data_IF_514707839322
#
_entry.id   IF_514707839322
#
_cell.length_a   1.000
_cell.length_b   1.000
_cell.length_c   1.000
_cell.angle_alpha   90.00
_cell.angle_beta   90.00
_cell.angle_gamma   90.00
#
_symmetry.space_group_name_H-M   'P 1'
#
loop_
_entity.id
_entity.type
_entity.pdbx_description
1 polymer ?
#
# COMPACT_ATOMS: atom_id res chain seq x y z
N UNK A 1 -4.38 -60.05 -13.63
CA UNK A 1 -3.70 -59.13 -14.23
C UNK A 1 -4.22 -58.40 -14.62
N UNK A 2 -4.31 -56.85 -14.43
CA UNK A 2 -4.10 -55.65 -15.83
C UNK A 2 -3.44 -55.72 -16.72
N UNK A 3 -3.44 -55.52 -18.33
CA UNK A 3 -2.68 -55.66 -19.36
C UNK A 3 -1.99 -54.44 -19.74
N UNK A 4 -0.64 -54.59 -20.24
CA UNK A 4 0.01 -53.51 -20.57
C UNK A 4 -0.82 -52.67 -21.56
N UNK A 5 -1.66 -52.35 -22.24
CA UNK A 5 -2.08 -51.85 -23.01
C UNK A 5 -2.77 -50.62 -21.90
N UNK A 6 -3.64 -51.05 -20.61
CA UNK A 6 -4.31 -50.60 -19.93
C UNK A 6 -3.14 -49.18 -18.65
N UNK A 7 -2.23 -50.04 -18.28
CA UNK A 7 -0.84 -49.37 -17.60
C UNK A 7 -0.59 -47.79 -18.72
N UNK A 8 -0.36 -47.93 -19.95
CA UNK A 8 -0.49 -47.26 -21.07
C UNK A 8 -0.88 -46.11 -21.14
N UNK A 9 -2.24 -46.26 -20.88
CA UNK A 9 -3.59 -45.34 -20.95
C UNK A 9 -3.55 -44.71 -19.62
N UNK A 10 -3.70 -45.26 -18.27
CA UNK A 10 -3.52 -44.85 -17.36
C UNK A 10 -2.35 -43.74 -17.40
N UNK A 11 -1.33 -44.16 -17.71
CA UNK A 11 -0.14 -43.06 -17.90
C UNK A 11 0.00 -42.01 -18.41
N UNK A 12 -0.97 -41.70 -19.88
CA UNK A 12 -1.06 -40.73 -20.44
C UNK A 12 -1.88 -39.80 -20.08
N UNK A 13 -3.46 -40.41 -18.91
CA UNK A 13 -4.14 -40.03 -18.57
C UNK A 13 -3.68 -38.80 -17.04
N UNK A 14 -2.35 -39.22 -16.19
CA UNK A 14 -1.73 -39.09 -15.16
C UNK A 14 -1.09 -38.02 -15.98
N UNK A 15 -0.18 -38.43 -17.08
CA UNK A 15 0.38 -37.41 -17.67
C UNK A 15 -0.32 -35.91 -18.17
N UNK A 16 -0.98 -35.81 -19.16
CA UNK A 16 -1.73 -34.82 -19.24
C UNK A 16 -2.55 -34.03 -18.24
N UNK A 17 -3.02 -34.52 -17.00
CA UNK A 17 -3.71 -34.01 -15.61
C UNK A 17 -2.40 -33.23 -15.19
N UNK A 18 -1.50 -33.87 -14.81
CA UNK A 18 -0.30 -32.96 -14.08
C UNK A 18 0.46 -31.70 -15.16
N UNK A 19 0.13 -31.94 -16.45
CA UNK A 19 0.54 -30.81 -17.27
C UNK A 19 -0.57 -29.77 -17.41
N UNK A 20 -2.20 -29.75 -17.10
CA UNK A 20 -3.02 -29.20 -17.01
C UNK A 20 -2.89 -28.75 -15.69
N UNK A 21 -2.79 -29.29 -14.58
CA UNK A 21 -2.70 -28.25 -13.56
C UNK A 21 -1.31 -27.26 -13.46
N UNK A 22 -0.09 -27.74 -14.18
CA UNK A 22 0.77 -26.86 -13.81
C UNK A 22 0.31 -25.29 -14.66
N UNK A 23 -0.08 -25.39 -16.06
CA UNK A 23 -0.68 -24.21 -16.73
C UNK A 23 -1.79 -23.84 -15.45
N UNK A 24 -2.52 -24.00 -15.25
CA UNK A 24 -3.70 -23.83 -13.92
C UNK A 24 -2.65 -22.70 -13.11
N UNK A 25 -2.13 -23.67 -12.34
CA UNK A 25 -0.94 -22.88 -11.63
C UNK A 25 -0.18 -21.87 -11.88
N UNK A 26 0.34 -21.83 -13.25
CA UNK A 26 1.40 -20.76 -13.70
C UNK A 26 -0.23 -19.42 -14.07
N UNK A 27 -1.41 -19.92 -15.04
CA UNK A 27 -2.10 -18.83 -14.82
C UNK A 27 -2.53 -18.17 -13.89
N UNK A 28 -2.82 -19.17 -12.90
CA UNK A 28 -3.13 -17.97 -11.29
C UNK A 28 -2.14 -17.58 -10.64
N UNK A 29 -0.87 -18.10 -10.75
CA UNK A 29 0.50 -17.06 -10.14
C UNK A 29 0.40 -15.98 -11.01
N UNK A 30 0.66 -15.76 -12.86
CA UNK A 30 0.07 -14.56 -13.33
C UNK A 30 -0.64 -13.62 -13.26
N UNK A 31 -2.17 -13.98 -12.99
CA UNK A 31 -2.90 -13.31 -12.72
C UNK A 31 -3.43 -12.67 -11.42
N UNK A 32 -2.21 -13.19 -10.36
CA UNK A 32 -1.75 -13.00 -9.03
C UNK A 32 -1.12 -11.76 -9.01
N UNK A 33 -0.02 -11.67 -10.14
CA UNK A 33 0.95 -11.11 -10.19
C UNK A 33 0.82 -10.04 -10.46
N UNK A 34 -0.04 -10.20 -11.35
CA UNK A 34 -1.15 -8.82 -12.62
C UNK A 34 -1.99 -7.98 -11.47
N UNK A 35 -2.61 -8.72 -10.82
CA UNK A 35 -3.43 -7.60 -9.83
C UNK A 35 -2.62 -7.12 -8.70
N UNK A 36 -1.58 -7.52 -8.24
CA UNK A 36 -0.51 -7.18 -7.47
C UNK A 36 0.00 -5.79 -7.89
N UNK A 37 0.98 -5.63 -9.35
CA UNK A 37 0.69 -5.10 -10.21
C UNK A 37 -0.16 -3.60 -10.37
N UNK A 38 -1.42 -4.12 -10.50
CA UNK A 38 -2.23 -3.13 -10.90
C UNK A 38 -2.68 -2.12 -9.58
N UNK A 39 -2.40 -3.09 -8.07
CA UNK A 39 -2.99 -2.13 -6.97
C UNK A 39 -1.59 -1.74 -6.66
N UNK A 40 -0.04 -2.21 -7.16
CA UNK A 40 0.60 -1.05 -6.65
C UNK A 40 0.95 -0.19 -7.42
N UNK A 41 0.50 0.04 -8.91
CA UNK A 41 0.23 0.86 -9.70
C UNK A 41 -0.75 2.60 -9.46
N UNK A 42 -2.07 1.56 -8.61
CA UNK A 42 -2.76 2.70 -7.91
C UNK A 42 -2.13 3.22 -6.69
N UNK A 43 -1.46 2.30 -5.71
CA UNK A 43 -1.14 3.33 -4.61
C UNK A 43 -0.09 3.85 -5.51
N UNK A 44 0.95 3.86 -5.71
CA UNK A 44 2.20 4.69 -6.53
C UNK A 44 1.52 6.10 -6.87
N UNK A 45 0.14 5.83 -7.84
CA UNK A 45 -0.27 7.07 -8.36
C UNK A 45 -1.15 7.77 -7.44
N UNK A 46 -1.69 7.02 -6.03
CA UNK A 46 -2.27 8.16 -4.98
C UNK A 46 -1.10 8.62 -4.06
N UNK A 47 -0.10 8.36 -4.20
CA UNK A 47 1.18 8.78 -3.51
C UNK A 47 1.81 10.10 -4.39
N UNK A 48 1.59 10.01 -5.23
CA UNK A 48 1.95 10.92 -6.51
C UNK A 48 1.63 11.96 -6.75
N UNK A 49 -0.15 11.97 -6.06
CA UNK A 49 -1.05 13.00 -6.28
C UNK A 49 -1.01 13.33 -4.90
N UNK A 50 -0.50 12.71 -4.00
CA UNK A 50 -0.46 13.77 -2.86
C UNK A 50 0.79 14.58 -2.54
N UNK A 51 1.93 14.02 -3.40
CA UNK A 51 3.11 14.68 -3.40
C UNK A 51 3.19 16.17 -3.98
N UNK A 52 1.67 15.92 -5.25
CA UNK A 52 1.53 17.12 -5.82
C UNK A 52 0.73 18.24 -4.72
N UNK A 53 -0.40 17.50 -4.12
CA UNK A 53 -1.70 18.38 -3.87
C UNK A 53 -0.28 19.58 -2.55
N UNK A 54 0.17 18.32 -1.72
CA UNK A 54 1.81 18.91 -0.85
C UNK A 54 2.56 20.42 -1.63
N UNK A 55 2.69 20.24 -2.82
CA UNK A 55 4.24 20.67 -4.22
C UNK A 55 3.05 22.31 -4.54
N UNK A 56 1.90 21.66 -4.67
CA UNK A 56 1.30 22.57 -5.73
C UNK A 56 0.20 24.30 -5.16
N UNK A 57 0.18 24.35 -3.80
CA UNK A 57 -0.80 24.93 -3.14
C UNK A 57 0.06 26.27 -2.32
N UNK A 58 1.04 26.12 -1.92
CA UNK A 58 1.58 27.47 -0.79
C UNK A 58 2.92 27.65 -1.18
N UNK A 59 3.16 28.78 -1.76
CA UNK A 59 3.60 29.90 -1.73
C UNK A 59 3.41 31.12 -0.19
N UNK A 60 4.27 31.02 0.34
CA UNK A 60 4.22 32.09 1.91
C UNK A 60 3.64 31.44 2.66
N UNK A 61 4.45 31.29 3.94
CA UNK A 61 4.89 32.16 5.20
C UNK A 61 3.10 31.87 5.88
N UNK A 62 2.60 30.69 5.90
CA UNK A 62 1.34 30.73 6.84
C UNK A 62 2.11 30.01 7.99
N UNK A 63 2.01 30.61 9.14
CA UNK A 63 2.45 29.88 10.47
C UNK A 63 1.72 28.89 10.43
N UNK A 64 2.74 27.83 10.36
CA UNK A 64 1.86 26.29 10.67
C UNK A 64 2.33 25.80 12.13
N UNK A 65 1.05 26.38 12.98
CA UNK A 65 1.64 26.21 14.34
C UNK A 65 1.54 24.76 14.90
N UNK A 66 2.31 23.97 15.28
CA UNK A 66 2.62 23.02 15.69
C UNK A 66 1.55 22.60 16.85
N UNK A 67 0.64 21.99 16.81
CA UNK A 67 -0.15 20.55 17.97
C UNK A 67 0.15 19.66 18.60
N UNK A 68 -0.09 19.20 19.63
CA UNK A 68 0.09 17.95 19.84
C UNK A 68 -1.43 17.21 20.43
N UNK A 69 -1.52 16.19 19.70
CA UNK A 69 -2.85 15.29 20.27
C UNK A 69 -2.51 13.85 21.09
N UNK A 70 -3.49 13.60 22.03
CA UNK A 70 -3.40 12.03 22.40
C UNK A 70 -4.55 11.72 22.32
N UNK A 71 -3.97 10.06 21.26
CA UNK A 71 -5.02 9.51 20.49
C UNK A 71 -4.64 7.98 22.07
N UNK A 72 -6.01 7.64 21.48
CA UNK A 72 -5.97 6.39 22.53
C UNK A 72 -6.22 5.29 21.49
N UNK A 73 -5.95 4.00 21.70
CA UNK A 73 -5.75 3.06 20.93
C UNK A 73 -7.09 2.41 20.48
N UNK A 74 -7.84 2.39 19.96
CA UNK A 74 -8.86 1.21 19.75
C UNK A 74 -8.53 0.08 18.53
N UNK A 75 -9.01 -0.99 19.25
CA UNK A 75 -8.91 -2.09 18.45
C UNK A 75 -7.54 -2.11 17.85
N UNK A 76 -6.14 -2.20 18.44
CA UNK A 76 -5.22 -1.84 18.02
C UNK A 76 -4.80 -0.73 16.76
N UNK A 77 -5.71 0.20 16.66
CA UNK A 77 -5.41 1.25 15.80
C UNK A 77 -5.83 2.54 15.94
N UNK A 78 -3.98 3.85 15.30
CA UNK A 78 -5.38 4.96 15.95
C UNK A 78 -6.03 5.80 14.77
N UNK A 79 -6.28 5.08 13.75
CA UNK A 79 -7.77 5.26 12.94
C UNK A 79 -6.65 6.25 11.55
N UNK A 80 -5.55 6.31 11.36
CA UNK A 80 -5.07 6.73 10.20
C UNK A 80 -3.70 6.16 9.20
N UNK A 81 -3.63 6.67 8.04
CA UNK A 81 -2.74 5.73 7.45
C UNK A 81 -1.64 7.46 7.33
N UNK A 82 -0.38 6.87 6.85
CA UNK A 82 0.67 7.66 6.75
C UNK A 82 1.16 7.68 5.57
N UNK A 83 1.86 8.38 4.80
CA UNK A 83 2.54 8.67 3.50
C UNK A 83 4.42 8.99 3.60
N UNK A 84 4.80 8.86 2.86
CA UNK A 84 6.19 9.85 2.97
C UNK A 84 7.33 9.23 3.89
N UNK A 85 8.14 9.84 4.37
CA UNK A 85 9.59 8.96 5.25
C UNK A 85 10.74 9.71 4.22
N UNK A 86 12.18 9.63 4.58
CA UNK A 86 13.19 10.58 4.04
C UNK A 86 13.75 8.85 3.05
N UNK A 87 14.37 9.27 1.59
CA UNK A 87 15.30 9.18 1.21
C UNK A 87 16.94 9.11 1.91
N UNK A 88 17.46 8.67 2.75
CA UNK A 88 18.88 8.91 3.41
C UNK A 88 19.01 9.91 2.98
N UNK A 89 20.14 10.37 4.22
CA UNK A 89 20.83 12.00 4.60
C UNK A 89 21.74 11.90 3.14
N UNK A 90 21.63 13.38 2.25
CA UNK A 90 22.97 14.01 1.79
C UNK A 90 22.65 14.90 0.90
N UNK A 91 21.46 15.58 0.62
CA UNK A 91 21.13 16.50 -0.38
C UNK A 91 20.69 17.52 0.66
N UNK A 92 21.01 18.31 0.73
CA UNK A 92 20.54 19.67 1.76
C UNK A 92 19.91 20.58 0.10
N UNK A 93 19.03 19.73 0.00
CA UNK A 93 17.78 20.37 -1.02
C UNK A 93 16.73 20.26 -0.32
N UNK A 94 16.38 21.15 0.81
CA UNK A 94 14.93 21.17 1.33
C UNK A 94 13.87 21.02 0.41
N UNK A 95 13.24 20.08 0.05
CA UNK A 95 12.27 19.83 -0.86
C UNK A 95 11.39 19.86 -0.31
N UNK A 96 10.25 20.62 0.21
CA UNK A 96 9.25 21.48 1.14
C UNK A 96 8.28 19.84 1.06
N UNK A 97 8.04 18.27 0.25
CA UNK A 97 7.36 17.76 0.45
C UNK A 97 8.22 16.49 1.38
N UNK A 98 9.89 16.46 2.28
CA UNK A 98 9.84 15.61 3.05
C UNK A 98 9.14 15.90 4.09
N UNK A 99 8.89 14.28 4.51
CA UNK A 99 8.21 14.40 5.73
C UNK A 99 6.90 13.36 5.99
N UNK A 100 6.82 13.02 7.16
CA UNK A 100 5.89 11.90 7.36
C UNK A 100 4.03 12.73 7.19
N UNK A 101 4.07 12.58 6.21
CA UNK A 101 2.09 12.62 6.50
C UNK A 101 1.05 11.92 6.68
N UNK A 102 0.22 12.57 7.32
CA UNK A 102 -1.58 11.99 7.02
C UNK A 102 -2.15 11.44 5.25
N UNK A 103 -2.48 10.61 5.32
CA UNK A 103 -2.73 10.39 3.62
C UNK A 103 -4.61 9.91 4.23
N UNK A 104 -5.15 9.60 5.09
CA UNK A 104 -6.10 8.91 5.17
C UNK A 104 -6.57 8.83 6.64
N UNK A 105 -7.67 9.44 7.23
CA UNK A 105 -7.98 9.15 8.67
C UNK A 105 -9.78 8.08 8.50
N UNK A 106 -9.67 6.99 9.01
CA UNK A 106 -10.74 5.95 9.39
C UNK A 106 -11.74 6.91 9.81
N UNK A 107 -13.01 7.30 9.34
CA UNK A 107 -14.15 7.53 9.93
C UNK A 107 -14.66 6.68 10.92
N UNK A 108 -15.45 7.52 12.07
CA UNK A 108 -15.23 7.23 13.61
C UNK A 108 -14.50 6.47 14.17
N UNK A 109 -12.88 6.26 13.38
CA UNK A 109 -11.65 6.55 14.30
C UNK A 109 -11.39 6.71 15.23
N UNK A 110 -9.97 6.40 16.23
CA UNK A 110 -9.54 7.58 17.07
C UNK A 110 -8.92 8.78 16.79
N UNK A 111 -8.39 8.94 15.74
CA UNK A 111 -7.94 10.30 14.72
C UNK A 111 -8.98 10.80 14.39
N UNK A 112 -10.33 10.42 14.22
CA UNK A 112 -11.56 11.19 13.62
C UNK A 112 -12.16 12.26 14.39
N UNK A 113 -11.62 12.62 16.07
CA UNK A 113 -12.15 13.39 16.53
C UNK A 113 -12.17 14.48 16.46
N UNK A 114 -13.13 15.01 17.00
CA UNK A 114 -12.87 17.05 16.85
C UNK A 114 -12.19 17.57 17.45
N UNK A 115 -10.78 16.90 17.67
CA UNK A 115 -9.63 17.75 17.99
C UNK A 115 -8.34 16.19 17.54
N UNK A 116 -8.89 15.85 16.38
CA UNK A 116 -7.65 14.82 15.55
C UNK A 116 -7.05 14.81 14.76
N UNK A 117 -6.64 14.51 13.79
CA UNK A 117 -5.69 14.66 13.09
C UNK A 117 -6.81 15.03 11.76
N UNK A 118 -6.03 15.78 10.76
CA UNK A 118 -6.56 15.66 9.36
C UNK A 118 -5.52 15.58 8.56
N UNK A 119 -6.00 15.06 7.19
CA UNK A 119 -5.23 14.94 6.21
C UNK A 119 -4.46 16.08 5.54
N UNK A 120 -3.23 15.52 5.20
CA UNK A 120 -2.16 16.85 5.07
C UNK A 120 -1.50 16.89 6.43
N UNK A 121 -1.68 16.51 7.58
CA UNK A 121 -1.00 16.58 8.53
C UNK A 121 0.66 16.35 8.74
N UNK A 122 1.16 16.88 8.89
CA UNK A 122 3.05 16.56 9.05
C UNK A 122 3.06 16.09 10.79
N UNK A 123 3.77 14.88 10.52
CA UNK A 123 3.99 14.02 11.67
C UNK A 123 5.68 15.03 11.72
N UNK A 124 5.65 15.30 13.43
CA UNK A 124 6.92 15.59 13.52
C UNK A 124 7.68 14.99 14.77
N UNK A 125 6.83 14.75 15.52
CA UNK A 125 7.11 13.74 16.84
C UNK A 125 6.03 12.65 17.35
N UNK A 126 5.77 11.51 17.73
CA UNK A 126 5.58 10.68 18.05
C UNK A 126 5.77 9.61 19.88
#
# INVERSE_FOLDING_TARGET
GRGPRQLVLAWSRREKALRAQLWALRDEAQLTARRYQEKFSQYMAHVRNFARDLGGGHGRDGEHKPFTIVLERENDTLGFNIIGGRPNQNNKEETSAEGIYVSKILENGPADRADGLEIHDKIIEV
#
